data_IF_868762772394
#
_entry.id   IF_868762772394
#
_cell.length_a   1.000
_cell.length_b   1.000
_cell.length_c   1.000
_cell.angle_alpha   90.00
_cell.angle_beta   90.00
_cell.angle_gamma   90.00
#
_symmetry.space_group_name_H-M   'P 1'
#
loop_
_entity.id
_entity.type
_entity.pdbx_description
1 polymer ?
#
# COMPACT_ATOMS: atom_id res chain seq x y z
N UNK A 1 -31.61 47.95 -64.10
CA UNK A 1 -32.13 46.89 -63.66
C UNK A 1 -30.69 46.71 -62.60
N UNK A 2 -30.11 47.64 -62.37
CA UNK A 2 -28.90 47.34 -61.25
C UNK A 2 -29.26 47.62 -59.56
N UNK A 3 -30.80 47.68 -58.96
CA UNK A 3 -30.33 47.83 -57.87
C UNK A 3 -30.72 46.68 -56.81
N UNK A 4 -30.74 45.36 -57.04
CA UNK A 4 -31.43 44.49 -56.24
C UNK A 4 -29.94 43.41 -55.90
N UNK A 5 -28.99 43.46 -56.36
CA UNK A 5 -27.52 43.04 -56.00
C UNK A 5 -26.82 43.41 -54.52
N UNK A 6 -27.14 44.86 -54.13
CA UNK A 6 -26.24 45.25 -52.91
C UNK A 6 -26.57 44.99 -51.65
N UNK A 7 -28.16 44.77 -51.49
CA UNK A 7 -28.99 44.18 -50.43
C UNK A 7 -28.37 42.92 -50.04
N UNK A 8 -28.96 42.15 -51.14
CA UNK A 8 -28.33 40.45 -50.56
C UNK A 8 -26.88 40.13 -50.54
N UNK A 9 -25.64 41.32 -50.46
CA UNK A 9 -24.86 41.09 -50.01
C UNK A 9 -24.19 41.38 -48.98
N UNK A 10 -24.95 42.16 -48.13
CA UNK A 10 -24.54 42.90 -46.99
C UNK A 10 -25.22 42.08 -46.22
N UNK A 11 -26.34 41.28 -46.30
CA UNK A 11 -27.27 40.06 -45.50
C UNK A 11 -26.30 38.96 -45.20
N UNK A 12 -25.45 38.47 -46.35
CA UNK A 12 -24.72 37.56 -46.82
C UNK A 12 -23.48 37.58 -45.54
N UNK A 13 -22.82 38.56 -45.88
CA UNK A 13 -21.78 39.29 -45.18
C UNK A 13 -21.93 39.22 -43.62
N UNK A 14 -23.20 40.19 -43.01
CA UNK A 14 -23.44 39.79 -41.64
C UNK A 14 -23.53 38.33 -40.98
N UNK A 15 -23.96 37.65 -42.21
CA UNK A 15 -24.54 35.66 -41.72
C UNK A 15 -22.91 35.31 -41.64
N UNK A 16 -22.04 35.23 -42.57
CA UNK A 16 -20.96 35.17 -42.10
C UNK A 16 -19.96 35.29 -41.27
N UNK A 17 -20.63 36.91 -41.01
CA UNK A 17 -19.52 37.43 -39.71
C UNK A 17 -20.07 36.86 -38.20
N UNK A 18 -21.45 36.50 -38.58
CA UNK A 18 -22.19 36.09 -37.22
C UNK A 18 -22.06 34.14 -37.00
N UNK A 19 -21.99 33.75 -37.94
CA UNK A 19 -21.17 32.20 -38.13
C UNK A 19 -19.70 32.11 -37.37
N UNK A 20 -18.40 32.96 -38.07
CA UNK A 20 -17.04 33.19 -37.67
C UNK A 20 -17.24 33.29 -35.88
N UNK A 21 -18.31 34.28 -35.52
CA UNK A 21 -18.32 34.46 -34.02
C UNK A 21 -18.40 33.08 -33.28
N UNK A 22 -19.52 32.28 -33.81
CA UNK A 22 -19.86 31.06 -32.72
C UNK A 22 -18.89 30.05 -32.85
N UNK A 23 -17.79 30.26 -33.83
CA UNK A 23 -16.82 29.55 -34.05
C UNK A 23 -15.58 29.80 -32.93
N UNK A 24 -15.19 30.99 -32.70
CA UNK A 24 -14.86 30.74 -31.09
C UNK A 24 -15.05 30.01 -29.74
N UNK A 25 -15.15 28.50 -30.02
CA UNK A 25 -15.58 27.90 -29.24
C UNK A 25 -14.39 28.03 -27.90
N UNK A 26 -15.12 28.54 -27.00
CA UNK A 26 -14.25 29.02 -25.52
C UNK A 26 -13.87 27.27 -25.47
N UNK A 27 -12.53 26.78 -24.97
CA UNK A 27 -12.25 25.67 -24.45
C UNK A 27 -12.56 26.14 -23.37
N UNK A 28 -13.30 25.56 -22.79
CA UNK A 28 -13.91 25.42 -21.12
C UNK A 28 -12.37 24.44 -20.96
N UNK A 29 -11.85 24.47 -20.34
CA UNK A 29 -10.77 23.88 -19.08
C UNK A 29 -11.71 22.76 -18.46
N UNK A 30 -11.66 21.53 -18.76
CA UNK A 30 -12.17 20.59 -17.99
C UNK A 30 -11.84 20.19 -16.95
N UNK A 31 -12.46 20.44 -15.77
CA UNK A 31 -11.71 19.64 -14.49
C UNK A 31 -11.86 18.40 -14.52
N UNK A 32 -9.88 18.35 -14.32
CA UNK A 32 -9.15 16.83 -14.39
C UNK A 32 -8.65 17.19 -15.48
N UNK A 33 -8.26 17.77 -16.64
CA UNK A 33 -6.80 18.30 -17.79
C UNK A 33 -5.45 18.52 -17.23
N UNK A 34 -5.48 17.78 -15.67
CA UNK A 34 -3.82 18.21 -14.89
C UNK A 34 -3.48 17.30 -15.53
N UNK A 35 -1.61 17.01 -15.67
CA UNK A 35 -1.12 16.15 -15.78
C UNK A 35 -0.90 14.91 -14.96
N UNK A 36 -1.05 13.78 -15.78
CA UNK A 36 -1.92 12.45 -15.07
C UNK A 36 -0.30 12.15 -14.04
N UNK A 37 -0.72 11.63 -12.21
CA UNK A 37 -0.24 11.80 -11.23
C UNK A 37 1.33 10.55 -12.13
N UNK A 38 1.91 10.98 -11.07
CA UNK A 38 3.31 10.03 -11.00
C UNK A 38 3.07 8.79 -10.07
N UNK A 39 3.07 7.56 -10.80
CA UNK A 39 2.95 6.43 -10.14
C UNK A 39 4.33 5.69 -9.44
N UNK A 40 4.28 5.54 -8.16
CA UNK A 40 5.08 4.28 -7.51
C UNK A 40 4.95 3.37 -6.75
N UNK A 41 6.45 2.62 -7.08
CA UNK A 41 6.30 1.31 -6.85
C UNK A 41 7.10 0.99 -5.62
N UNK A 42 7.54 -0.02 -4.35
CA UNK A 42 7.81 -0.28 -3.65
C UNK A 42 8.04 -1.61 -3.94
N UNK A 43 9.02 -2.39 -3.14
CA UNK A 43 9.80 -3.14 -3.00
C UNK A 43 9.93 -4.47 -2.14
N UNK A 44 9.76 -5.89 -2.81
CA UNK A 44 9.66 -6.64 -1.55
C UNK A 44 11.17 -6.93 -0.84
N UNK A 45 10.63 -7.10 0.25
CA UNK A 45 12.47 -7.79 0.86
C UNK A 45 12.65 -8.85 0.32
N UNK A 46 14.60 -8.71 0.02
CA UNK A 46 14.67 -10.26 -0.25
C UNK A 46 16.10 -10.80 0.39
N UNK A 47 15.97 -10.07 1.51
CA UNK A 47 17.35 -10.51 2.29
C UNK A 47 16.66 -10.44 3.77
N UNK A 48 16.98 -11.98 4.32
CA UNK A 48 16.40 -12.37 5.83
C UNK A 48 17.69 -13.00 6.39
N UNK A 49 17.72 -12.77 7.93
CA UNK A 49 18.49 -13.49 8.85
C UNK A 49 18.94 -14.94 8.36
N UNK A 50 20.09 -15.39 8.55
CA UNK A 50 20.33 -17.22 8.16
C UNK A 50 19.67 -17.94 9.42
N UNK A 51 19.35 -17.40 10.70
CA UNK A 51 18.57 -18.12 11.49
C UNK A 51 17.14 -18.12 11.73
N UNK A 52 16.64 -17.56 10.41
CA UNK A 52 15.08 -18.17 10.22
C UNK A 52 14.90 -19.07 9.61
N UNK A 53 13.82 -20.11 10.55
CA UNK A 53 13.48 -21.62 10.09
C UNK A 53 13.37 -21.69 8.73
N UNK A 54 13.78 -22.71 8.31
CA UNK A 54 12.76 -23.25 6.94
C UNK A 54 11.63 -23.93 7.53
N UNK A 55 10.43 -24.02 6.93
CA UNK A 55 9.49 -24.38 7.63
C UNK A 55 8.81 -25.04 6.26
N UNK A 56 8.08 -26.11 6.42
CA UNK A 56 7.39 -27.15 5.79
C UNK A 56 5.73 -27.05 5.96
N UNK A 57 5.07 -25.96 6.23
CA UNK A 57 4.09 -25.74 6.24
C UNK A 57 3.75 -24.40 5.24
N UNK A 58 2.45 -24.11 5.49
CA UNK A 58 1.72 -23.57 3.89
C UNK A 58 1.00 -22.32 4.67
N UNK A 59 1.04 -20.65 4.04
CA UNK A 59 0.57 -19.93 4.55
C UNK A 59 -0.27 -18.98 3.49
N UNK A 60 -1.46 -18.87 4.27
CA UNK A 60 -2.29 -17.69 2.75
C UNK A 60 -2.05 -16.46 3.93
N UNK A 61 -2.17 -15.50 2.92
CA UNK A 61 -1.90 -13.97 3.50
C UNK A 61 -3.33 -13.15 3.20
N UNK A 62 -4.09 -12.56 4.11
CA UNK A 62 -5.42 -12.01 3.76
C UNK A 62 -4.79 -10.21 3.65
N UNK A 63 -5.92 -10.27 2.55
CA UNK A 63 -5.54 -8.16 2.54
C UNK A 63 -5.88 -7.55 3.40
N UNK A 64 -4.66 -6.78 3.66
CA UNK A 64 -4.73 -5.77 5.09
C UNK A 64 -5.75 -5.18 5.18
N UNK A 65 -6.77 -5.24 6.16
CA UNK A 65 -7.62 -4.10 6.96
C UNK A 65 -6.81 -2.54 6.94
N UNK A 66 -7.40 -1.91 6.66
CA UNK A 66 -6.90 -0.44 6.44
C UNK A 66 -8.19 0.53 7.02
N UNK A 67 -7.50 2.06 7.63
CA UNK A 67 -8.62 2.90 7.54
C UNK A 67 -8.67 3.23 6.07
N UNK A 68 -10.14 3.87 6.14
CA UNK A 68 -10.22 4.05 4.51
C UNK A 68 -9.70 5.42 4.13
N UNK A 69 -8.67 6.32 4.46
CA UNK A 69 -8.09 7.64 4.07
C UNK A 69 -6.76 6.62 3.84
N UNK A 70 -6.18 5.43 4.38
CA UNK A 70 -5.25 4.68 3.76
C UNK A 70 -6.10 3.38 2.69
N UNK A 71 -7.39 3.53 1.98
CA UNK A 71 -7.34 1.89 1.37
C UNK A 71 -7.46 3.27 0.26
N UNK A 72 -6.59 3.44 -0.24
CA UNK A 72 -6.56 4.12 -1.68
C UNK A 72 -5.15 3.97 -2.14
N UNK A 73 -4.71 4.55 -3.78
CA UNK A 73 -3.68 4.30 -4.44
C UNK A 73 -3.03 5.95 -4.04
N UNK A 74 -3.71 6.88 -3.27
CA UNK A 74 -3.22 8.16 -2.94
C UNK A 74 -1.89 7.85 -1.80
N UNK A 75 -0.82 8.61 -1.84
CA UNK A 75 -0.07 8.96 -1.05
C UNK A 75 -0.33 9.41 -0.08
N UNK A 76 -0.48 9.12 1.40
CA UNK A 76 -1.05 10.01 2.30
C UNK A 76 0.66 10.37 3.10
N UNK A 77 0.14 11.59 3.34
CA UNK A 77 0.96 12.75 4.58
C UNK A 77 0.19 13.02 5.55
N UNK A 78 0.65 13.67 6.71
CA UNK A 78 0.23 14.53 7.96
C UNK A 78 1.41 15.63 8.12
N UNK A 79 0.94 16.36 8.45
CA UNK A 79 1.32 17.62 9.14
C UNK A 79 1.27 18.28 10.85
N UNK A 80 -0.14 16.92 11.02
CA UNK A 80 -0.74 17.13 12.17
C UNK A 80 -1.15 16.22 12.79
N UNK A 81 -1.18 15.47 14.07
CA UNK A 81 -1.91 14.11 14.58
C UNK A 81 -3.20 14.43 13.76
N UNK A 82 -4.26 15.11 13.58
CA UNK A 82 -5.70 14.78 13.38
C UNK A 82 -6.10 15.02 12.29
N UNK A 83 -5.38 15.71 11.17
CA UNK A 83 -5.29 15.99 10.14
C UNK A 83 -4.59 14.84 9.01
N UNK A 84 -4.96 14.09 8.09
CA UNK A 84 -4.78 13.05 7.35
C UNK A 84 -4.49 14.10 5.74
N UNK A 85 -3.75 14.28 5.07
CA UNK A 85 -3.58 14.84 3.68
C UNK A 85 -2.87 13.70 2.66
N UNK A 86 -2.82 14.19 1.38
CA UNK A 86 -2.04 13.70 0.33
C UNK A 86 -1.45 14.00 -0.52
N UNK A 87 -0.37 13.40 -0.99
CA UNK A 87 0.77 14.09 -1.60
C UNK A 87 0.01 14.66 -3.28
N UNK A 88 0.26 15.97 -4.00
CA UNK A 88 -0.46 16.61 -4.79
C UNK A 88 0.45 15.44 -5.88
N UNK A 89 -0.46 14.97 -7.13
CA UNK A 89 -0.32 14.39 -8.19
C UNK A 89 0.60 13.07 -8.06
N UNK A 90 0.81 12.46 -6.81
CA UNK A 90 1.23 11.28 -6.64
C UNK A 90 0.81 10.27 -6.06
N UNK A 91 0.63 9.26 -7.06
CA UNK A 91 -0.11 7.56 -6.40
C UNK A 91 1.05 6.55 -6.31
N UNK A 92 0.49 5.53 -5.51
CA UNK A 92 0.82 4.15 -5.48
C UNK A 92 0.63 3.24 -6.44
N UNK A 93 1.19 2.30 -7.26
CA UNK A 93 0.64 1.70 -8.35
C UNK A 93 -0.88 0.85 -8.02
N UNK A 94 -1.10 1.03 -6.99
CA UNK A 94 -2.37 -0.09 -6.74
C UNK A 94 -2.72 0.53 -5.29
N UNK A 95 -3.49 0.29 -5.16
CA UNK A 95 -4.22 0.93 -3.82
C UNK A 95 -3.07 0.03 -2.10
N UNK A 96 -2.68 0.60 -1.33
CA UNK A 96 -1.84 0.47 -0.32
C UNK A 96 -1.89 -0.58 -0.11
N UNK A 97 -3.03 -1.30 0.64
CA UNK A 97 -3.53 -2.58 1.16
C UNK A 97 -3.12 -3.55 0.61
N UNK A 98 -3.47 -3.78 -1.17
CA UNK A 98 -3.15 -4.66 -1.64
C UNK A 98 -1.86 -4.44 -2.29
N UNK A 99 -0.93 -3.56 -2.20
CA UNK A 99 0.01 -3.50 -2.42
C UNK A 99 1.10 -4.22 -1.60
N UNK A 100 0.55 -3.75 -0.56
CA UNK A 100 1.21 -4.16 1.12
C UNK A 100 1.16 -5.72 1.00
N UNK A 101 -0.16 -6.35 0.93
CA UNK A 101 -0.53 -7.80 0.70
C UNK A 101 0.37 -7.94 -0.42
N UNK A 102 0.94 -8.06 -1.60
CA UNK A 102 1.55 -8.01 -2.49
C UNK A 102 3.07 -8.56 -2.51
N UNK A 103 3.62 -7.22 -1.57
CA UNK A 103 5.03 -7.34 -1.44
C UNK A 103 4.98 -8.04 -0.09
N UNK A 104 4.47 -8.40 0.54
CA UNK A 104 4.27 -9.23 1.44
C UNK A 104 4.44 -10.47 1.30
N UNK A 105 3.72 -11.17 0.18
CA UNK A 105 3.71 -12.67 0.13
C UNK A 105 4.97 -12.70 -0.81
N UNK A 106 5.38 -11.85 -2.31
CA UNK A 106 6.87 -11.77 -2.71
C UNK A 106 7.67 -11.76 -1.53
N UNK A 107 8.08 -11.23 -0.42
CA UNK A 107 8.80 -11.13 0.79
C UNK A 107 8.69 -12.61 1.52
N UNK A 108 7.76 -13.55 1.68
CA UNK A 108 7.53 -14.67 2.06
C UNK A 108 8.48 -15.98 0.85
N UNK A 109 8.21 -15.41 -0.29
CA UNK A 109 8.66 -16.16 -1.59
C UNK A 109 10.43 -16.08 -1.30
N UNK A 110 10.97 -14.60 -1.42
CA UNK A 110 12.34 -14.30 -1.43
C UNK A 110 12.68 -14.94 -0.48
N UNK A 111 12.15 -15.30 0.97
CA UNK A 111 12.58 -15.92 1.75
C UNK A 111 13.47 -16.90 1.72
N UNK A 112 12.93 -17.96 0.79
CA UNK A 112 13.24 -19.57 0.51
C UNK A 112 12.81 -20.07 1.74
N UNK A 113 12.58 -20.19 2.76
CA UNK A 113 12.24 -20.33 4.18
C UNK A 113 11.07 -20.91 4.36
N UNK A 114 10.25 -21.09 3.11
CA UNK A 114 8.88 -21.44 3.40
C UNK A 114 8.12 -22.13 2.02
N UNK A 115 7.49 -23.46 2.48
CA UNK A 115 7.04 -24.31 1.13
C UNK A 115 6.10 -23.83 -0.17
N UNK A 116 5.61 -22.80 0.64
CA UNK A 116 4.18 -21.91 -0.16
C UNK A 116 3.42 -21.19 0.65
N UNK A 117 3.37 -19.90 -0.45
CA UNK A 117 2.56 -18.71 0.26
C UNK A 117 1.54 -18.20 -0.53
N UNK A 118 0.89 -17.59 -0.44
CA UNK A 118 -0.39 -17.15 -1.75
C UNK A 118 -1.73 -16.03 -1.02
N UNK A 119 -2.40 -15.89 -1.87
CA UNK A 119 -3.46 -14.72 -1.10
C UNK A 119 -4.96 -15.53 -0.60
N UNK A 120 -5.60 -15.50 0.41
CA UNK A 120 -6.66 -16.23 0.86
C UNK A 120 -7.79 -16.26 -0.20
N UNK A 121 -7.85 -15.12 -0.97
CA UNK A 121 -8.95 -15.11 -1.95
C UNK A 121 -8.83 -16.52 -3.15
N UNK A 122 -7.61 -17.43 -3.44
CA UNK A 122 -7.42 -18.40 -4.32
C UNK A 122 -8.16 -19.76 -3.31
N UNK A 123 -8.60 -19.67 -2.49
CA UNK A 123 -9.43 -20.85 -1.19
C UNK A 123 -8.32 -21.88 -1.28
N UNK A 124 -7.35 -22.13 -1.17
CA UNK A 124 -6.46 -23.03 -1.07
C UNK A 124 -5.88 -23.51 0.26
N UNK A 125 -6.09 -25.03 0.46
CA UNK A 125 -5.67 -24.98 1.82
C UNK A 125 -4.35 -24.74 2.70
N UNK A 126 -4.32 -24.66 3.55
CA UNK A 126 -3.27 -23.60 4.23
C UNK A 126 -3.56 -23.95 5.85
N UNK A 127 -1.73 -24.39 6.90
CA UNK A 127 -1.69 -24.76 8.15
C UNK A 127 -2.04 -23.01 8.77
N UNK A 128 -1.51 -22.05 8.27
CA UNK A 128 -1.88 -20.44 8.78
C UNK A 128 -2.51 -19.52 8.15
N UNK A 129 -3.46 -18.69 8.14
CA UNK A 129 -3.69 -17.61 7.54
C UNK A 129 -2.76 -16.42 8.55
N UNK A 130 -2.43 -15.37 7.32
CA UNK A 130 -2.19 -14.10 8.15
C UNK A 130 -3.15 -13.31 8.07
N UNK A 131 -3.65 -12.67 8.72
CA UNK A 131 -4.39 -11.34 9.17
C UNK A 131 -4.07 -10.45 9.70
N UNK A 132 -3.67 -9.30 8.76
CA UNK A 132 -2.75 -8.10 9.15
C UNK A 132 -3.89 -6.87 8.73
N UNK A 133 -3.47 -5.54 10.21
CA UNK A 133 -3.99 -4.17 9.97
C UNK A 133 -3.32 -3.20 9.68
N UNK A 134 -3.70 -2.55 8.74
CA UNK A 134 -2.23 -1.46 8.12
C UNK A 134 -3.07 -0.31 8.66
N UNK A 135 -2.11 -0.09 9.96
CA UNK A 135 -2.69 1.35 10.71
C UNK A 135 -2.16 2.53 10.62
N UNK A 136 -0.63 2.35 10.33
CA UNK A 136 -0.07 3.63 9.41
C UNK A 136 0.68 3.25 8.73
N UNK A 137 0.05 3.91 7.21
CA UNK A 137 1.06 4.16 5.58
C UNK A 137 1.22 5.70 5.52
N UNK A 138 2.11 6.85 5.98
CA UNK A 138 1.98 7.76 5.61
C UNK A 138 3.26 8.44 6.20
N UNK A 139 3.64 9.79 5.27
CA UNK A 139 4.77 10.88 5.30
C UNK A 139 4.45 11.43 6.69
N UNK A 140 5.05 11.65 8.15
CA UNK A 140 4.84 12.55 8.72
C UNK A 140 5.96 13.65 9.15
N UNK A 141 5.06 15.21 9.09
CA UNK A 141 5.87 16.10 9.08
C UNK A 141 5.71 16.37 11.42
N UNK A 142 7.08 16.98 10.81
CA UNK A 142 7.39 17.29 12.39
C UNK A 142 6.66 18.80 13.04
N UNK A 143 6.25 19.47 12.43
CA UNK A 143 5.92 20.76 12.21
C UNK A 143 4.48 20.91 10.80
N UNK A 144 3.81 21.53 11.89
CA UNK A 144 2.57 22.26 10.48
C UNK A 144 2.79 23.28 9.65
N UNK A 145 2.52 22.48 8.11
CA UNK A 145 2.72 22.82 7.11
C UNK A 145 1.96 24.00 6.72
N UNK A 146 2.92 25.39 6.52
CA UNK A 146 1.76 26.70 6.55
C UNK A 146 0.64 26.62 5.38
N UNK A 147 -0.24 27.02 5.45
CA UNK A 147 -1.19 26.82 4.18
C UNK A 147 -1.01 27.61 2.59
N UNK A 148 -0.60 26.91 1.37
CA UNK A 148 -0.37 27.17 0.34
C UNK A 148 1.19 26.71 0.43
N UNK A 149 1.76 26.34 0.92
CA UNK A 149 3.66 25.93 0.92
C UNK A 149 3.08 24.86 -0.15
N UNK A 150 4.15 24.73 -1.07
CA UNK A 150 4.31 23.61 -2.07
C UNK A 150 5.44 22.86 -1.13
N UNK A 151 5.65 21.86 -0.45
CA UNK A 151 5.93 20.64 -0.02
C UNK A 151 7.55 20.17 -0.29
N UNK A 152 7.98 20.59 -1.65
CA UNK A 152 9.21 21.08 -1.95
C UNK A 152 9.70 22.44 -2.06
N UNK A 153 8.94 23.19 -1.01
CA UNK A 153 9.88 24.80 -1.21
C UNK A 153 11.29 24.65 -0.33
N UNK A 154 12.19 25.31 -0.04
CA UNK A 154 12.99 25.25 0.63
C UNK A 154 12.54 25.88 2.07
N UNK A 155 13.30 24.95 2.91
CA UNK A 155 12.78 25.07 4.72
C UNK A 155 11.84 24.31 5.36
N UNK A 156 11.59 23.46 5.02
CA UNK A 156 10.65 22.36 5.07
C UNK A 156 11.03 21.17 5.90
N UNK A 157 11.07 21.11 6.71
CA UNK A 157 12.11 19.36 7.35
C UNK A 157 11.65 17.96 6.34
N UNK A 158 12.49 17.38 6.25
CA UNK A 158 12.26 15.99 5.49
C UNK A 158 11.01 15.49 5.88
N UNK A 159 10.30 15.09 6.03
CA UNK A 159 9.16 13.64 6.71
C UNK A 159 9.54 12.17 6.77
N UNK A 160 9.29 11.88 8.22
CA UNK A 160 9.31 10.37 8.53
C UNK A 160 8.26 9.34 7.95
N UNK A 161 8.43 8.71 7.03
CA UNK A 161 7.90 8.07 6.47
C UNK A 161 7.75 6.66 7.51
N UNK A 162 6.42 6.50 8.46
CA UNK A 162 5.97 5.97 9.44
C UNK A 162 5.08 4.48 8.94
N UNK A 163 5.38 3.33 9.08
CA UNK A 163 4.58 1.94 8.23
C UNK A 163 4.64 1.41 10.39
N UNK A 164 3.44 0.94 10.13
CA UNK A 164 2.73 0.35 11.35
C UNK A 164 1.52 -0.91 10.90
N UNK A 165 2.18 -2.00 11.07
CA UNK A 165 0.92 -3.50 10.80
C UNK A 165 1.05 -3.79 11.70
N UNK A 166 -0.45 -4.00 12.43
CA UNK A 166 -0.12 -5.34 13.17
C UNK A 166 -0.62 -6.22 12.68
N UNK A 167 0.07 -7.64 13.39
CA UNK A 167 -0.60 -8.90 12.65
C UNK A 167 -0.93 -10.27 12.87
N UNK A 168 -1.47 -10.87 13.11
CA UNK A 168 -2.54 -11.85 13.30
C UNK A 168 -2.04 -13.13 12.69
N UNK A 169 -1.35 -14.27 13.61
CA UNK A 169 -1.24 -15.49 13.18
C UNK A 169 -2.34 -16.30 13.52
N UNK A 170 -3.42 -16.80 12.40
CA UNK A 170 -4.66 -17.94 12.44
C UNK A 170 -3.98 -19.27 12.56
N UNK A 171 -4.05 -20.22 13.31
CA UNK A 171 -4.17 -21.58 12.54
C UNK A 171 -5.63 -21.99 11.87
N UNK A 172 -4.77 -22.98 11.21
CA UNK A 172 -6.05 -23.37 9.94
C UNK A 172 -6.25 -24.67 10.46
N UNK A 173 -7.78 -25.44 10.37
CA UNK A 173 -8.88 -24.63 9.73
C UNK A 173 -9.63 -24.78 10.91
N UNK A 174 -9.47 -24.29 11.98
CA UNK A 174 -9.54 -23.90 13.04
C UNK A 174 -10.26 -22.10 13.18
N UNK A 175 -9.66 -21.51 12.50
CA UNK A 175 -9.46 -20.36 12.99
C UNK A 175 -8.72 -19.73 13.96
N UNK A 176 -8.36 -20.23 14.75
CA UNK A 176 -7.61 -19.98 16.24
C UNK A 176 -6.46 -19.05 16.15
N UNK A 177 -6.39 -17.94 16.26
CA UNK A 177 -5.51 -17.08 16.92
C UNK A 177 -4.36 -17.58 17.56
N UNK A 178 -2.95 -17.88 17.03
CA UNK A 178 -1.69 -18.22 18.14
C UNK A 178 -0.70 -17.53 18.09
N UNK A 179 -1.08 -16.00 17.81
CA UNK A 179 -0.42 -15.28 17.84
C UNK A 179 -0.23 -13.82 17.14
N UNK A 180 -0.09 -12.81 18.17
CA UNK A 180 -0.28 -11.67 17.63
C UNK A 180 0.43 -10.48 17.90
N UNK A 181 1.22 -9.49 17.02
CA UNK A 181 2.47 -9.22 16.87
C UNK A 181 1.90 -7.48 16.52
N UNK A 182 2.54 -6.36 16.78
CA UNK A 182 2.17 -5.29 16.03
C UNK A 182 3.57 -4.74 15.57
N UNK A 183 4.04 -4.10 14.30
CA UNK A 183 5.25 -4.15 14.06
C UNK A 183 5.40 -2.40 13.27
N UNK A 184 6.25 -1.87 14.04
CA UNK A 184 5.93 -0.42 13.39
C UNK A 184 7.74 -0.24 13.59
N UNK A 185 7.99 0.89 11.88
CA UNK A 185 8.71 1.46 11.29
C UNK A 185 8.98 2.99 11.60
N UNK A 186 9.95 3.48 11.71
CA UNK A 186 10.17 5.30 11.19
C UNK A 186 11.44 5.43 10.31
N UNK A 187 11.18 6.04 9.23
CA UNK A 187 12.45 6.12 8.69
C UNK A 187 12.32 7.58 7.89
N UNK A 188 12.97 8.63 8.18
CA UNK A 188 13.05 10.05 7.81
C UNK A 188 13.32 9.79 6.78
N UNK A 189 12.83 10.84 5.55
CA UNK A 189 13.71 10.66 4.49
C UNK A 189 15.30 11.58 4.54
N UNK A 190 16.19 11.64 3.50
CA UNK A 190 17.18 12.30 3.15
C UNK A 190 16.95 13.65 3.12
N UNK A 191 15.79 14.12 2.06
CA UNK A 191 15.45 15.44 1.84
C UNK A 191 13.62 15.49 1.26
N UNK A 192 13.59 16.37 0.93
CA UNK A 192 12.21 16.82 0.82
C UNK A 192 11.30 16.52 -0.64
N UNK A 193 12.09 15.68 -1.28
CA UNK A 193 11.79 15.33 -2.70
C UNK A 193 10.72 14.14 -2.74
N UNK A 194 10.16 14.13 -3.48
CA UNK A 194 9.37 12.71 -3.40
C UNK A 194 9.90 11.22 -3.87
N UNK A 195 11.34 11.61 -4.55
CA UNK A 195 12.28 10.25 -4.74
C UNK A 195 12.85 9.92 -3.61
N UNK A 196 13.22 10.58 -2.75
CA UNK A 196 13.55 10.48 -1.03
C UNK A 196 12.59 10.28 -0.10
N UNK A 197 11.33 10.73 0.13
CA UNK A 197 10.07 10.38 0.77
C UNK A 197 10.09 8.71 0.26
N UNK A 198 9.94 8.72 -1.38
CA UNK A 198 9.40 6.97 -1.73
C UNK A 198 10.63 6.24 -0.66
N UNK A 199 11.82 6.65 -0.82
CA UNK A 199 12.81 5.84 -0.99
C UNK A 199 12.88 5.17 1.14
N UNK A 200 12.60 6.62 1.77
CA UNK A 200 11.99 6.22 3.50
C UNK A 200 10.89 5.45 3.27
N UNK A 201 9.56 5.78 2.65
CA UNK A 201 8.86 4.26 2.58
C UNK A 201 9.76 3.20 2.47
N UNK A 202 9.84 3.07 1.28
CA UNK A 202 10.19 1.54 0.85
C UNK A 202 11.84 0.79 1.87
N UNK A 203 11.84 1.24 2.37
CA UNK A 203 12.96 1.57 3.88
C UNK A 203 12.22 1.10 5.05
N UNK A 204 11.22 1.54 5.09
CA UNK A 204 10.34 1.33 6.18
C UNK A 204 9.04 0.00 6.08
N UNK A 205 9.05 0.03 5.13
CA UNK A 205 7.78 -1.25 4.47
C UNK A 205 8.70 -2.29 4.56
N UNK A 206 9.77 -1.96 4.31
CA UNK A 206 11.00 -3.50 3.99
C UNK A 206 11.74 -4.01 5.17
N UNK A 207 11.72 -3.00 5.93
CA UNK A 207 12.66 -3.50 7.74
C UNK A 207 11.05 -4.28 8.41
N UNK A 208 9.91 -3.42 8.04
CA UNK A 208 8.61 -3.92 8.29
C UNK A 208 8.39 -5.34 8.12
N UNK A 209 8.15 -5.81 6.46
CA UNK A 209 8.31 -6.73 6.44
C UNK A 209 9.70 -8.19 6.30
N UNK A 210 10.56 -7.68 6.52
CA UNK A 210 11.33 -8.61 7.23
C UNK A 210 11.26 -9.15 8.18
N UNK A 211 11.02 -8.17 9.48
CA UNK A 211 10.22 -8.22 10.58
C UNK A 211 9.13 -9.54 10.66
N UNK A 212 8.14 -9.02 10.11
CA UNK A 212 7.05 -9.80 9.71
C UNK A 212 7.54 -11.15 9.40
N UNK A 213 7.97 -11.38 8.38
CA UNK A 213 8.01 -13.12 7.45
C UNK A 213 9.25 -13.30 8.59
N UNK A 214 10.16 -13.00 9.50
CA UNK A 214 10.91 -13.70 10.44
C UNK A 214 10.38 -14.04 11.29
N UNK A 215 9.06 -13.46 11.80
CA UNK A 215 8.31 -13.83 13.11
C UNK A 215 7.06 -14.48 12.73
N UNK A 216 6.97 -14.44 11.93
CA UNK A 216 5.77 -15.78 11.37
C UNK A 216 6.59 -16.82 11.05
N UNK A 217 7.82 -17.11 10.15
CA UNK A 217 8.20 -18.27 9.98
C UNK A 217 8.74 -19.01 11.88
N UNK A 218 9.11 -18.52 12.83
CA UNK A 218 9.73 -18.69 13.78
C UNK A 218 7.99 -18.88 14.96
N UNK A 219 7.09 -18.03 14.51
CA UNK A 219 6.31 -18.27 15.60
C UNK A 219 5.19 -19.70 15.03
N UNK A 220 4.84 -19.58 13.60
CA UNK A 220 4.51 -20.65 13.01
C UNK A 220 4.96 -22.28 13.41
N UNK A 221 6.40 -22.31 13.23
CA UNK A 221 7.09 -23.58 13.29
C UNK A 221 7.25 -23.80 15.11
N UNK A 222 7.24 -22.80 16.19
CA UNK A 222 6.92 -23.08 17.58
C UNK A 222 5.77 -23.79 17.33
N UNK A 223 4.71 -23.50 16.94
CA UNK A 223 3.48 -23.91 17.14
C UNK A 223 3.40 -25.09 16.70
N UNK A 224 3.67 -25.61 15.26
CA UNK A 224 3.90 -27.10 14.89
C UNK A 224 4.65 -27.89 16.22
N UNK A 225 5.91 -27.57 16.08
CA UNK A 225 6.08 -28.55 17.37
C UNK A 225 5.97 -28.77 18.66
N UNK A 226 5.38 -27.97 19.18
CA UNK A 226 4.42 -27.74 20.26
C UNK A 226 3.17 -28.84 19.82
N UNK A 227 2.25 -28.91 18.66
CA UNK A 227 1.61 -30.01 18.36
C UNK A 227 1.76 -31.08 18.45
N UNK A 228 2.82 -31.60 17.85
CA UNK A 228 3.69 -32.66 17.36
C UNK A 228 3.84 -33.31 18.28
N UNK A 229 4.33 -32.63 19.39
CA UNK A 229 4.91 -33.08 21.08
C UNK A 229 3.93 -33.80 21.81
N UNK A 230 2.28 -33.20 21.71
CA UNK A 230 1.01 -33.22 22.62
C UNK A 230 0.63 -34.47 21.94
N UNK A 231 0.76 -34.55 20.58
CA UNK A 231 0.14 -35.97 19.82
C UNK A 231 1.06 -36.70 20.46
N UNK A 232 2.34 -37.33 20.25
CA UNK A 232 3.16 -37.66 20.48
C UNK A 232 2.93 -38.37 22.38
N UNK A 233 2.77 -37.57 22.98
CA UNK A 233 2.81 -38.02 24.60
C UNK A 233 1.12 -38.42 24.49
N UNK A 234 0.43 -37.90 23.47
CA UNK A 234 -1.08 -38.58 23.89
C UNK A 234 -1.00 -39.96 23.70
N UNK A 235 -0.17 -40.36 22.60
CA UNK A 235 -0.65 -41.91 21.92
C UNK A 235 0.67 -42.54 22.77
N UNK A 236 1.29 -42.01 23.27
CA UNK A 236 2.30 -43.24 24.29
C UNK A 236 1.50 -43.22 25.73
N UNK A 237 0.70 -42.74 25.98
CA UNK A 237 -0.28 -42.83 26.89
C UNK A 237 -1.44 -43.69 26.90
N UNK A 238 -1.91 -43.70 25.62
CA UNK A 238 -3.10 -44.85 25.45
C UNK A 238 -2.40 -46.28 25.08
N UNK A 239 -0.73 -46.40 24.82
CA UNK A 239 -0.45 -47.55 24.58
C UNK A 239 0.29 -48.10 26.07
N UNK A 240 0.21 -47.13 27.01
CA UNK A 240 0.65 -47.55 28.47
C UNK A 240 -0.77 -48.39 29.24
N UNK A 241 -1.90 -47.91 28.57
CA UNK A 241 -3.09 -48.31 29.36
C UNK A 241 -3.47 -49.71 28.31
N UNK A 242 -3.53 -50.29 27.53
CA UNK A 242 -3.15 -51.23 26.54
C UNK A 242 -2.81 -52.54 26.97
#
# INVERSE_FOLDING_TARGET
MIVKYSKINRYFCGLVLIVMFVCTGCSIPLPGQGAPPRLYVLTPKSTFPDDVPTVNWQLLVDTPISPAGLSTARIAMNDSPIELRYFDRANWTDFAPKMVQTLMIESFENSGKIIGVGREQIGLRSDFLLKTDLREFQAEYSDALPQGIKIMDQGVAPPVARVRINVKLVRMPRREIVATKTFERRVRANDNTMKEIIGSFDQALGKTLKAIVSWTLRTGQNVKQRQGNRTKKSSARSDAFS
#
